data_IF_535009670083
#
_entry.id   IF_535009670083
#
_cell.length_a   1.000
_cell.length_b   1.000
_cell.length_c   1.000
_cell.angle_alpha   90.00
_cell.angle_beta   90.00
_cell.angle_gamma   90.00
#
_symmetry.space_group_name_H-M   'P 1'
#
loop_
_entity.id
_entity.type
_entity.pdbx_description
1 polymer ?
#
# COMPACT_ATOMS: atom_id res chain seq x y z
N UNK A 1 1.72 -25.11 -20.89
CA UNK A 1 0.21 -25.43 -21.12
C UNK A 1 -0.68 -24.67 -21.09
N UNK A 2 -1.45 -24.05 -19.84
CA UNK A 2 -2.46 -22.83 -19.81
C UNK A 2 -2.53 -21.91 -20.47
N UNK A 3 -1.53 -21.49 -20.50
CA UNK A 3 -1.44 -19.94 -21.39
C UNK A 3 -1.80 -20.50 -22.93
N UNK A 4 -2.14 -21.77 -23.61
CA UNK A 4 -2.85 -21.62 -24.97
C UNK A 4 -3.96 -22.28 -25.08
N UNK A 5 -5.05 -21.48 -23.68
CA UNK A 5 -6.19 -21.47 -23.80
C UNK A 5 -6.66 -20.36 -23.93
N UNK A 6 -5.86 -19.39 -24.41
CA UNK A 6 -6.56 -17.85 -24.50
C UNK A 6 -8.05 -16.92 -23.49
N UNK A 7 -7.60 -17.68 -22.06
CA UNK A 7 -8.76 -17.49 -20.79
C UNK A 7 -7.47 -16.80 -20.01
N UNK A 8 -7.24 -15.70 -19.71
CA UNK A 8 -6.76 -14.72 -18.73
C UNK A 8 -7.07 -15.14 -17.33
N UNK A 9 -6.78 -16.29 -16.87
CA UNK A 9 -6.96 -17.21 -15.54
C UNK A 9 -5.50 -17.40 -14.80
N UNK A 10 -5.13 -16.22 -14.49
CA UNK A 10 -3.62 -15.75 -13.61
C UNK A 10 -4.08 -16.43 -12.37
N UNK A 11 -4.57 -16.89 -12.01
CA UNK A 11 -5.39 -17.48 -10.56
C UNK A 11 -5.10 -18.89 -10.42
N UNK A 12 -5.59 -19.68 -11.59
CA UNK A 12 -5.79 -21.07 -11.30
C UNK A 12 -4.59 -21.69 -11.96
N UNK A 13 -3.41 -21.58 -11.93
CA UNK A 13 -2.25 -22.26 -11.44
C UNK A 13 -1.23 -22.45 -9.97
N UNK A 14 -1.67 -20.57 -9.86
CA UNK A 14 -1.29 -20.36 -8.44
C UNK A 14 -2.43 -21.80 -7.10
N UNK A 15 -3.51 -21.64 -7.55
CA UNK A 15 -4.30 -22.60 -6.61
C UNK A 15 -4.24 -23.50 -6.80
N UNK A 16 -3.79 -24.27 -7.77
CA UNK A 16 -3.09 -26.08 -8.23
C UNK A 16 -1.91 -25.65 -7.64
N UNK A 17 -0.76 -25.11 -7.76
CA UNK A 17 0.00 -25.04 -7.17
C UNK A 17 0.29 -24.92 -5.77
N UNK A 18 -0.23 -24.46 -4.70
CA UNK A 18 -0.34 -24.00 -3.80
C UNK A 18 -1.71 -25.56 -2.89
N UNK A 19 -2.62 -25.86 -3.91
CA UNK A 19 -3.00 -27.37 -3.48
C UNK A 19 -2.26 -28.39 -3.28
N UNK A 20 -1.11 -28.05 -4.32
CA UNK A 20 0.23 -29.36 -4.30
C UNK A 20 1.08 -28.89 -3.38
N UNK A 21 1.82 -28.15 -2.85
CA UNK A 21 2.71 -27.50 -2.00
C UNK A 21 1.78 -26.26 -1.17
N UNK A 22 1.29 -26.51 -0.16
CA UNK A 22 0.58 -24.98 0.31
C UNK A 22 1.80 -24.18 1.01
N UNK A 23 2.98 -24.29 1.02
CA UNK A 23 4.15 -23.14 1.50
C UNK A 23 4.72 -22.92 0.25
N UNK A 24 4.44 -23.05 -0.87
CA UNK A 24 5.23 -23.11 -2.21
C UNK A 24 5.48 -21.56 -2.31
N UNK A 25 4.74 -20.54 -1.61
CA UNK A 25 4.93 -18.97 -2.16
C UNK A 25 6.54 -18.78 -0.43
N UNK A 26 6.36 -19.30 0.08
CA UNK A 26 7.49 -19.05 0.94
C UNK A 26 8.95 -20.07 0.80
N UNK A 27 8.95 -20.71 0.06
CA UNK A 27 10.00 -21.47 -0.10
C UNK A 27 10.29 -20.61 -1.72
N UNK A 28 9.23 -20.06 -2.61
CA UNK A 28 9.97 -19.46 -3.54
C UNK A 28 10.34 -18.05 -3.34
N UNK A 29 9.81 -17.53 -2.09
CA UNK A 29 10.28 -16.19 -2.34
C UNK A 29 11.32 -15.75 -1.20
N UNK A 30 11.87 -16.97 -0.81
CA UNK A 30 13.14 -16.66 0.08
C UNK A 30 13.73 -16.34 -0.44
N UNK A 31 14.96 -15.41 0.15
CA UNK A 31 16.44 -14.23 -0.74
C UNK A 31 15.47 -13.63 -1.96
N UNK A 32 14.58 -13.19 -1.62
CA UNK A 32 13.98 -12.05 -2.82
C UNK A 32 13.66 -10.85 -1.72
N UNK A 33 14.20 -9.90 -1.77
CA UNK A 33 14.04 -8.09 -1.43
C UNK A 33 12.40 -8.33 -1.83
N UNK A 34 11.61 -8.31 -0.92
CA UNK A 34 10.23 -7.88 -1.39
C UNK A 34 9.25 -6.63 -0.70
N UNK A 35 8.76 -6.07 -1.70
CA UNK A 35 8.30 -4.66 -1.01
C UNK A 35 6.25 -5.03 -1.61
N UNK A 36 5.76 -4.94 -0.45
CA UNK A 36 4.27 -5.31 -0.84
C UNK A 36 3.48 -3.78 -0.70
N UNK A 37 2.72 -3.80 -1.86
CA UNK A 37 1.54 -2.09 -2.00
C UNK A 37 0.22 -2.85 -1.42
N UNK A 38 -0.14 -2.34 -0.21
CA UNK A 38 -1.94 -2.23 -0.26
C UNK A 38 -2.53 -1.13 0.12
N UNK A 39 -3.93 -1.32 0.06
CA UNK A 39 -4.12 -0.21 0.84
C UNK A 39 -5.90 -0.25 -0.17
N UNK A 40 -6.84 0.67 -0.13
CA UNK A 40 -8.00 0.83 -0.95
C UNK A 40 -7.59 0.84 -2.08
N UNK A 41 -6.96 2.65 -2.37
CA UNK A 41 -6.91 3.40 -3.63
C UNK A 41 -5.47 3.79 -3.66
N UNK A 42 -4.94 3.81 -5.17
CA UNK A 42 -3.97 4.02 -5.28
C UNK A 42 -2.82 3.27 -5.82
N UNK A 43 -3.10 1.67 -5.38
CA UNK A 43 -1.96 0.91 -5.26
C UNK A 43 -1.21 0.29 -6.89
N UNK A 44 -1.70 0.41 -7.74
CA UNK A 44 -1.08 0.01 -8.70
C UNK A 44 -0.27 1.21 -9.35
N UNK A 45 -1.06 2.38 -8.96
CA UNK A 45 -0.23 3.73 -9.30
C UNK A 45 0.78 4.04 -8.27
N UNK A 46 1.08 3.59 -7.08
CA UNK A 46 2.31 3.76 -6.27
C UNK A 46 3.26 2.73 -6.94
N UNK A 47 2.14 1.12 -6.88
CA UNK A 47 3.98 -0.09 -7.57
C UNK A 47 4.18 0.79 -9.00
N UNK A 48 3.15 1.15 -9.87
CA UNK A 48 4.29 1.58 -10.98
C UNK A 48 5.89 3.05 -10.36
N UNK A 49 5.41 3.43 -9.81
CA UNK A 49 6.05 4.55 -9.68
C UNK A 49 7.54 4.30 -8.68
N UNK A 50 7.04 2.89 -7.86
CA UNK A 50 8.41 2.04 -7.60
C UNK A 50 8.82 1.17 -8.53
N UNK A 51 8.53 0.71 -9.78
CA UNK A 51 8.96 -0.06 -10.58
C UNK A 51 9.84 1.08 -11.68
N UNK A 52 9.39 2.35 -11.88
CA UNK A 52 10.09 3.17 -12.62
C UNK A 52 11.16 3.49 -11.84
N UNK A 53 11.46 3.87 -10.66
CA UNK A 53 12.51 3.85 -9.79
C UNK A 53 13.44 2.34 -9.41
N UNK A 54 12.99 1.58 -9.53
CA UNK A 54 13.63 0.46 -9.52
C UNK A 54 14.39 0.28 -11.32
N UNK A 55 13.72 0.44 -12.60
CA UNK A 55 14.38 0.67 -13.45
C UNK A 55 15.39 1.09 -13.66
N UNK A 56 15.01 2.94 -13.40
CA UNK A 56 16.12 3.97 -13.38
C UNK A 56 17.33 3.63 -12.93
N UNK A 57 17.40 2.39 -11.59
CA UNK A 57 18.19 2.02 -10.53
C UNK A 57 19.13 0.87 -11.11
N UNK A 58 18.77 0.62 -12.10
CA UNK A 58 19.41 -0.82 -12.91
C UNK A 58 18.67 -1.98 -11.96
N UNK A 59 17.83 -2.24 -11.16
CA UNK A 59 17.50 -3.29 -9.95
C UNK A 59 16.41 -4.10 -11.17
N UNK A 60 17.25 -5.56 -11.08
CA UNK A 60 16.50 -6.62 -11.15
C UNK A 60 15.92 -6.95 -10.37
N UNK A 61 14.17 -7.26 -10.93
CA UNK A 61 12.55 -7.08 -10.41
C UNK A 61 12.00 -8.13 -11.33
N UNK A 62 10.71 -8.40 -10.91
CA UNK A 62 9.68 -8.73 -11.59
C UNK A 62 8.23 -7.51 -10.27
N UNK A 63 7.02 -7.79 -10.99
CA UNK A 63 5.64 -7.43 -10.45
C UNK A 63 4.55 -8.37 -10.50
N UNK A 64 3.78 -8.40 -9.71
CA UNK A 64 2.25 -9.17 -10.02
C UNK A 64 1.41 -8.29 -11.35
N UNK A 65 0.92 -9.28 -11.97
CA UNK A 65 -0.03 -8.05 -12.89
C UNK A 65 -1.17 -7.42 -12.34
N UNK A 66 -1.53 -6.40 -12.61
CA UNK A 66 -3.11 -5.99 -12.45
C UNK A 66 -4.16 -7.39 -12.20
N UNK A 67 -5.30 -7.17 -11.21
CA UNK A 67 -5.62 -8.30 -11.13
C UNK A 67 -5.11 -9.93 -10.47
N UNK A 68 -3.82 -10.13 -10.39
CA UNK A 68 -2.78 -10.81 -9.56
C UNK A 68 -2.44 -10.68 -8.56
N UNK A 69 -3.76 -9.74 -7.44
CA UNK A 69 -3.73 -9.19 -6.00
C UNK A 69 -4.02 -10.15 -5.06
N UNK A 70 -4.36 -11.85 -5.17
CA UNK A 70 -4.95 -12.67 -4.44
C UNK A 70 -3.95 -13.33 -4.31
N UNK A 71 -3.35 -14.04 -3.12
CA UNK A 71 -2.18 -15.11 -2.68
C UNK A 71 -2.25 -16.41 -3.89
N UNK A 72 -2.85 -17.12 -4.47
CA UNK A 72 -2.96 -17.57 -5.85
C UNK A 72 -1.78 -16.99 -6.86
N UNK A 73 -2.66 -15.41 -7.37
CA UNK A 73 -1.87 -14.82 -8.17
C UNK A 73 -0.70 -14.60 -7.60
N UNK A 74 -0.12 -14.13 -7.06
CA UNK A 74 1.02 -14.02 -5.90
C UNK A 74 2.14 -14.95 -6.46
N UNK A 75 1.54 -16.05 -5.87
CA UNK A 75 1.84 -17.27 -6.26
C UNK A 75 2.59 -17.82 -7.64
N UNK A 76 1.49 -17.66 -9.01
CA UNK A 76 1.81 -18.03 -10.21
C UNK A 76 2.67 -17.36 -10.47
N UNK A 77 2.45 -15.72 -9.94
CA UNK A 77 3.91 -14.95 -10.27
C UNK A 77 5.26 -15.53 -9.99
N UNK A 78 5.61 -15.59 -8.31
CA UNK A 78 6.54 -16.20 -8.24
C UNK A 78 7.49 -17.57 -8.87
N UNK A 79 6.24 -18.15 -9.09
CA UNK A 79 6.37 -19.70 -9.68
C UNK A 79 7.20 -19.50 -11.30
N UNK A 80 6.52 -18.58 -12.36
CA UNK A 80 6.67 -18.23 -13.26
C UNK A 80 8.04 -17.72 -13.21
N UNK A 81 8.27 -16.87 -12.53
CA UNK A 81 9.83 -16.08 -12.35
C UNK A 81 10.97 -16.86 -11.58
N UNK A 82 10.57 -18.17 -10.63
CA UNK A 82 11.74 -19.03 -10.50
C UNK A 82 12.07 -20.06 -11.58
N UNK A 83 12.91 -20.79 -11.03
CA UNK A 83 13.90 -22.10 -11.69
C UNK A 83 12.66 -23.38 -11.25
N UNK A 84 13.09 -24.43 -11.68
CA UNK A 84 12.47 -25.46 -11.42
C UNK A 84 12.98 -26.28 -9.69
N UNK A 85 14.42 -25.81 -9.39
CA UNK A 85 14.79 -25.84 -8.08
C UNK A 85 14.27 -24.88 -7.07
N UNK A 86 13.31 -24.00 -7.43
CA UNK A 86 12.59 -23.26 -6.73
C UNK A 86 13.30 -21.62 -6.23
N UNK A 87 14.51 -21.65 -6.73
CA UNK A 87 15.34 -20.15 -7.12
C UNK A 87 14.63 -19.62 -7.79
N UNK A 88 14.70 -18.21 -7.69
CA UNK A 88 13.92 -16.72 -8.15
C UNK A 88 15.33 -16.27 -8.99
N UNK A 89 14.88 -15.67 -10.47
CA UNK A 89 15.61 -15.53 -11.40
C UNK A 89 15.89 -13.57 -10.95
N UNK A 90 15.02 -13.09 -10.02
CA UNK A 90 14.86 -11.89 -9.75
C UNK A 90 15.57 -11.67 -8.33
N UNK A 91 16.17 -10.39 -8.21
CA UNK A 91 16.56 -9.53 -6.91
C UNK A 91 15.34 -9.68 -5.79
N UNK A 92 14.67 -8.49 -6.76
CA UNK A 92 13.31 -7.88 -5.91
C UNK A 92 12.16 -8.59 -6.57
N UNK A 93 11.29 -8.15 -5.77
CA UNK A 93 9.67 -8.22 -6.17
C UNK A 93 8.84 -7.27 -5.53
N UNK A 94 8.23 -6.82 -6.58
CA UNK A 94 7.08 -5.83 -6.06
C UNK A 94 5.72 -6.62 -6.09
N UNK A 95 4.86 -6.44 -5.11
CA UNK A 95 3.53 -7.26 -4.87
C UNK A 95 2.37 -6.40 -4.42
N UNK A 96 1.54 -5.85 -5.55
CA UNK A 96 0.56 -5.36 -5.21
C UNK A 96 -0.49 -6.43 -4.55
N UNK A 97 -1.03 -6.12 -3.46
CA UNK A 97 -1.93 -7.28 -2.52
C UNK A 97 -2.99 -6.44 -2.33
N UNK A 98 -4.44 -6.97 -2.71
CA UNK A 98 -5.61 -7.00 -1.88
C UNK A 98 -5.50 -6.76 -0.15
N UNK A 99 -6.04 -6.08 0.61
CA UNK A 99 -6.15 -6.17 1.75
C UNK A 99 -6.02 -7.62 2.51
N UNK A 100 -7.30 -8.27 2.23
CA UNK A 100 -7.89 -9.78 2.60
C UNK A 100 -6.64 -10.30 2.09
N UNK A 101 -6.18 -10.54 0.92
CA UNK A 101 -4.72 -11.01 0.99
C UNK A 101 -3.49 -11.08 1.34
N UNK A 102 -3.56 -10.03 1.50
CA UNK A 102 -2.45 -9.14 2.48
C UNK A 102 -2.08 -10.36 3.59
N UNK A 103 -3.16 -10.59 4.49
CA UNK A 103 -2.94 -11.33 5.83
C UNK A 103 -2.34 -12.69 5.44
N UNK A 104 -2.92 -13.30 4.25
CA UNK A 104 -2.90 -14.53 3.61
C UNK A 104 -1.24 -14.53 3.21
N UNK A 105 -0.51 -13.53 2.43
CA UNK A 105 0.77 -13.10 1.90
C UNK A 105 1.63 -12.93 2.85
N UNK A 106 1.45 -12.56 3.63
CA UNK A 106 2.42 -12.19 5.06
C UNK A 106 3.00 -13.00 5.69
N UNK A 107 1.68 -14.66 6.11
CA UNK A 107 2.65 -15.51 6.42
C UNK A 107 3.08 -16.51 6.09
N UNK A 108 3.60 -16.15 4.45
CA UNK A 108 4.59 -16.99 3.43
C UNK A 108 5.51 -15.95 2.98
N UNK A 109 5.21 -14.60 3.06
CA UNK A 109 6.46 -13.74 2.27
C UNK A 109 6.88 -12.73 3.91
N UNK A 110 8.18 -13.02 3.72
CA UNK A 110 8.99 -11.91 4.32
C UNK A 110 8.89 -10.53 4.23
N UNK A 111 8.51 -9.55 3.85
CA UNK A 111 8.63 -8.22 3.38
C UNK A 111 9.73 -7.67 3.52
N UNK A 112 10.92 -7.09 2.90
CA UNK A 112 11.06 -5.37 3.30
C UNK A 112 10.57 -4.92 3.75
N UNK A 113 9.72 -4.10 2.50
CA UNK A 113 8.71 -3.09 3.24
C UNK A 113 7.25 -2.98 2.73
N UNK A 114 6.45 -2.34 3.27
CA UNK A 114 4.86 -2.65 3.26
C UNK A 114 5.04 -1.25 3.13
N UNK A 115 3.99 -1.10 1.89
CA UNK A 115 3.33 0.65 1.63
C UNK A 115 1.55 0.25 1.80
N UNK A 116 1.57 1.12 2.84
CA UNK A 116 0.00 1.17 3.14
C UNK A 116 -0.54 2.76 2.33
N UNK A 117 -1.37 2.33 1.20
CA UNK A 117 -1.36 3.32 0.77
C UNK A 117 -2.73 4.87 1.30
N UNK A 118 -4.23 4.03 1.74
CA UNK A 118 -5.17 4.66 2.41
C UNK A 118 -6.19 3.58 2.70
N UNK A 119 -6.83 3.99 3.28
CA UNK A 119 -8.03 2.48 4.20
C UNK A 119 -9.66 3.63 3.93
N UNK A 120 -10.14 3.10 2.58
CA UNK A 120 -11.78 3.64 2.18
C UNK A 120 -12.35 3.06 2.41
N UNK A 121 -13.77 3.27 2.31
CA UNK A 121 -14.78 2.23 2.03
C UNK A 121 -14.75 1.89 0.50
N UNK A 122 -15.24 0.61 0.22
CA UNK A 122 -15.88 0.27 -1.29
C UNK A 122 -16.60 0.52 -1.25
N UNK A 123 -16.95 0.95 -2.67
CA UNK A 123 -18.17 1.78 -3.06
C UNK A 123 -19.55 0.66 -3.15
N UNK A 124 -19.33 -0.49 -3.02
CA UNK A 124 -20.02 -1.82 -3.31
C UNK A 124 -20.44 -2.23 -1.89
N UNK A 125 -20.02 -1.52 -0.59
CA UNK A 125 -20.44 -2.77 0.88
C UNK A 125 -20.79 -1.81 1.54
N UNK A 126 -21.00 -2.11 2.87
CA UNK A 126 -22.07 -2.47 3.92
C UNK A 126 -20.99 -1.92 5.51
N UNK A 127 -21.89 -1.54 5.93
CA UNK A 127 -21.69 -0.81 7.39
C UNK A 127 -20.56 -2.36 7.87
N UNK A 128 -19.61 -1.61 8.60
CA UNK A 128 -18.22 -2.28 9.30
C UNK A 128 -16.81 -2.45 8.49
N UNK A 129 -17.18 -2.09 7.10
CA UNK A 129 -16.29 -2.89 6.12
C UNK A 129 -14.68 -2.08 6.29
N UNK A 130 -14.89 -1.04 6.68
CA UNK A 130 -13.29 -0.38 6.89
C UNK A 130 -12.57 -0.52 8.06
N UNK A 131 -13.44 -0.94 9.04
CA UNK A 131 -12.60 -1.54 10.27
C UNK A 131 -12.15 -2.96 10.02
N UNK A 132 -13.14 -3.71 8.98
CA UNK A 132 -12.76 -5.25 8.79
C UNK A 132 -11.45 -4.91 7.97
N UNK A 133 -11.37 -4.50 6.72
CA UNK A 133 -10.00 -3.95 5.86
C UNK A 133 -8.73 -3.47 6.65
N UNK A 134 -9.09 -2.41 7.65
CA UNK A 134 -8.14 -1.98 8.23
C UNK A 134 -7.36 -3.26 8.95
N UNK A 135 -8.43 -4.36 9.98
CA UNK A 135 -8.07 -5.15 10.59
C UNK A 135 -6.78 -6.51 10.02
N UNK A 136 -7.46 -6.64 8.67
CA UNK A 136 -6.92 -7.42 7.82
C UNK A 136 -5.23 -7.21 7.17
N UNK A 137 -5.50 -5.64 7.00
CA UNK A 137 -3.93 -5.64 6.89
C UNK A 137 -2.95 -5.15 8.43
N UNK A 138 -3.70 -5.20 9.52
CA UNK A 138 -2.78 -5.13 11.13
C UNK A 138 -2.80 -6.55 11.07
N UNK A 139 -3.36 -7.62 10.17
CA UNK A 139 -2.84 -8.91 10.85
C UNK A 139 -1.78 -9.12 9.74
N UNK A 140 -1.76 -8.69 8.58
CA UNK A 140 -0.71 -8.72 7.71
C UNK A 140 0.20 -8.05 7.65
N UNK A 141 0.70 -7.12 8.34
CA UNK A 141 1.61 -6.59 9.09
C UNK A 141 2.36 -7.10 10.36
N UNK A 142 1.56 -7.95 10.87
CA UNK A 142 2.05 -9.02 12.16
C UNK A 142 2.44 -9.91 11.99
N UNK A 143 1.93 -10.60 10.47
CA UNK A 143 2.89 -11.83 9.69
C UNK A 143 3.68 -11.14 9.45
N UNK A 144 4.25 -10.21 9.29
CA UNK A 144 5.34 -9.51 8.76
C UNK A 144 6.68 -8.57 10.15
N UNK A 145 7.17 -9.42 10.93
CA UNK A 145 7.44 -8.50 12.01
C UNK A 145 8.96 -7.69 11.20
N UNK A 146 9.44 -8.14 10.65
CA UNK A 146 10.55 -7.53 10.19
C UNK A 146 10.54 -6.42 8.69
N UNK A 147 9.39 -5.90 8.51
CA UNK A 147 9.01 -5.13 7.49
C UNK A 147 9.47 -3.30 7.91
N UNK A 148 9.69 -2.80 7.24
CA UNK A 148 9.51 -1.48 7.52
C UNK A 148 8.29 -1.18 6.83
N UNK A 149 7.26 -0.09 7.64
CA UNK A 149 6.32 0.53 6.75
C UNK A 149 6.35 1.72 6.28
N UNK A 150 6.06 2.02 5.09
CA UNK A 150 5.19 3.44 4.90
C UNK A 150 3.86 3.57 5.00
N UNK A 151 3.28 4.48 5.99
CA UNK A 151 2.52 4.84 6.32
C UNK A 151 1.71 6.41 5.72
N UNK A 152 0.56 6.50 5.00
CA UNK A 152 0.03 7.79 4.52
C UNK A 152 -0.35 8.49 6.11
N UNK A 153 0.16 9.66 6.47
CA UNK A 153 0.32 10.46 7.43
C UNK A 153 -1.27 11.25 7.31
N UNK A 154 -1.44 11.37 6.39
CA UNK A 154 -2.69 12.42 5.63
C UNK A 154 -4.32 11.11 6.34
N UNK A 155 -3.82 10.02 6.16
CA UNK A 155 -5.08 9.07 6.93
C UNK A 155 -4.88 8.62 8.03
N UNK A 156 -5.82 9.07 9.04
CA UNK A 156 -6.32 8.64 10.42
C UNK A 156 -6.30 7.13 11.06
N UNK A 157 -6.68 6.54 9.65
CA UNK A 157 -6.42 4.92 9.98
C UNK A 157 -5.31 4.44 9.53
N UNK A 158 -4.69 4.91 8.95
CA UNK A 158 -3.23 4.32 8.71
C UNK A 158 -2.40 4.57 9.51
N UNK A 159 -2.42 5.36 10.00
CA UNK A 159 -1.72 5.85 11.09
C UNK A 159 -1.76 5.50 12.30
N UNK A 160 -2.95 4.58 12.50
CA UNK A 160 -3.62 4.16 13.66
C UNK A 160 -3.08 2.79 13.57
N UNK A 161 -1.77 2.20 12.90
CA UNK A 161 -1.40 0.91 12.59
C UNK A 161 -0.22 1.18 13.07
N UNK A 162 0.43 2.65 13.44
CA UNK A 162 1.90 2.44 13.99
C UNK A 162 1.74 2.57 15.59
N UNK A 163 1.22 2.33 16.26
CA UNK A 163 0.53 2.40 17.18
C UNK A 163 0.01 0.82 17.71
N UNK A 164 -0.15 -0.01 16.77
CA UNK A 164 -0.64 -1.59 16.95
C UNK A 164 0.39 -2.74 16.97
N UNK A 165 1.65 -2.02 15.83
CA UNK A 165 2.48 -2.98 15.41
C UNK A 165 4.07 -2.42 15.98
N UNK A 166 5.01 -3.51 16.36
CA UNK A 166 5.92 -2.84 16.79
C UNK A 166 7.51 -2.43 15.78
N UNK A 167 6.66 -2.40 14.12
CA UNK A 167 7.47 -2.42 12.88
C UNK A 167 8.17 -0.97 13.29
N UNK A 168 9.13 -0.76 12.36
CA UNK A 168 9.54 0.55 12.34
C UNK A 168 8.98 0.55 11.19
N UNK A 169 8.27 2.39 11.22
CA UNK A 169 7.63 3.44 10.84
C UNK A 169 8.29 4.31 9.99
N UNK A 170 7.91 4.95 8.63
CA UNK A 170 8.16 6.37 8.11
C UNK A 170 6.76 6.53 7.55
N UNK A 171 6.35 7.91 8.17
CA UNK A 171 4.91 8.82 7.30
C UNK A 171 5.62 9.25 6.46
N UNK A 172 4.43 9.37 5.22
CA UNK A 172 4.76 10.16 4.22
C UNK A 172 3.51 10.94 4.16
N UNK A 173 2.96 12.09 3.50
CA UNK A 173 2.17 12.98 3.23
C UNK A 173 2.07 14.00 2.71
N UNK A 174 0.92 14.62 2.49
CA UNK A 174 0.98 16.19 1.85
C UNK A 174 1.00 17.54 2.28
N UNK A 175 2.16 18.41 3.15
CA UNK A 175 2.37 19.33 3.80
C UNK A 175 1.64 20.68 3.10
N UNK A 176 0.86 20.46 2.60
CA UNK A 176 -0.07 22.17 1.21
C UNK A 176 -1.38 21.53 2.01
N UNK A 177 -1.99 22.45 1.34
CA UNK A 177 -3.54 22.62 0.96
C UNK A 177 -3.80 22.70 -0.31
N UNK A 178 -3.86 20.92 -1.13
CA UNK A 178 -3.95 21.21 -2.82
C UNK A 178 -5.38 22.13 -3.21
N UNK A 179 -6.35 22.28 -2.76
CA UNK A 179 -7.49 23.16 -3.05
C UNK A 179 -7.80 24.63 -2.27
N UNK A 180 -8.18 25.51 -2.94
CA UNK A 180 -8.56 26.77 -1.92
C UNK A 180 -9.31 26.44 -1.44
N UNK A 181 -10.11 25.74 -1.38
CA UNK A 181 -11.38 25.76 -0.80
C UNK A 181 -11.84 24.49 -0.37
N UNK A 182 -12.62 24.00 0.70
CA UNK A 182 -13.18 22.79 1.17
C UNK A 182 -13.61 22.09 0.59
N UNK A 183 -13.68 21.45 -0.17
CA UNK A 183 -14.68 20.40 -0.77
C UNK A 183 -15.46 19.11 0.18
N UNK A 184 -16.99 20.01 0.57
CA UNK A 184 -17.57 18.77 1.35
C UNK A 184 -17.76 17.20 0.37
N UNK A 185 -16.98 16.85 0.71
CA UNK A 185 -16.80 15.34 0.23
C UNK A 185 -17.64 14.45 1.50
N UNK A 186 -17.88 13.22 1.18
CA UNK A 186 -18.24 11.89 1.83
C UNK A 186 -16.67 11.76 2.58
N UNK A 187 -16.65 12.20 4.12
CA UNK A 187 -15.63 11.35 4.96
C UNK A 187 -15.65 9.76 5.53
N UNK A 188 -15.62 9.06 4.85
CA UNK A 188 -15.48 7.40 5.40
C UNK A 188 -14.73 7.51 6.69
N UNK A 189 -13.99 8.45 7.37
CA UNK A 189 -13.62 8.18 8.25
C UNK A 189 -13.88 9.28 9.35
N UNK A 190 -14.92 10.20 9.63
CA UNK A 190 -14.96 11.41 10.26
C UNK A 190 -15.31 11.47 11.56
N UNK A 191 -14.75 10.37 12.09
CA UNK A 191 -14.89 10.46 13.60
C UNK A 191 -13.32 9.55 14.48
N UNK A 192 -13.01 10.36 15.28
CA UNK A 192 -11.23 9.31 16.21
C UNK A 192 -11.63 8.03 16.46
N UNK A 193 -11.07 7.43 15.71
CA UNK A 193 -10.46 5.92 16.05
C UNK A 193 -10.28 5.68 17.20
N UNK A 194 -9.55 6.64 18.22
CA UNK A 194 -9.71 6.16 19.60
C UNK A 194 -10.47 6.92 20.54
N UNK A 195 -11.35 7.97 20.16
CA UNK A 195 -12.17 8.20 20.87
C UNK A 195 -14.00 8.97 20.53
N UNK A 196 -14.26 8.55 19.15
CA UNK A 196 -15.26 8.63 18.75
C UNK A 196 -15.92 10.02 18.09
N UNK A 197 -15.12 11.08 18.79
CA UNK A 197 -15.16 12.50 18.81
C UNK A 197 -14.50 12.82 17.04
N UNK A 198 -15.51 13.79 16.54
CA UNK A 198 -14.94 14.30 15.17
C UNK A 198 -13.80 15.13 15.10
N UNK A 199 -13.49 14.67 13.90
CA UNK A 199 -12.00 15.35 13.86
C UNK A 199 -12.27 17.02 13.47
N UNK A 200 -11.24 17.73 13.65
CA UNK A 200 -11.27 18.73 13.16
C UNK A 200 -9.75 18.77 11.91
N UNK A 201 -9.90 19.31 11.02
CA UNK A 201 -9.07 19.56 9.81
C UNK A 201 -8.24 21.06 9.57
N UNK A 202 -7.03 20.84 9.15
CA UNK A 202 -6.40 22.18 8.91
C UNK A 202 -6.67 22.50 7.65
N UNK A 203 -6.69 21.33 6.91
CA UNK A 203 -6.85 20.97 5.52
C UNK A 203 -7.05 19.58 4.84
N UNK A 204 -7.73 19.71 3.84
CA UNK A 204 -8.56 18.30 3.39
C UNK A 204 -7.44 18.40 2.03
N UNK A 205 -7.39 16.65 1.67
CA UNK A 205 -6.64 16.67 0.57
C UNK A 205 -7.48 16.12 -0.33
N UNK A 206 -7.88 14.99 -0.23
CA UNK A 206 -9.28 13.85 -1.05
C UNK A 206 -10.03 12.63 0.74
N UNK A 207 -11.52 13.09 0.35
CA UNK A 207 -12.04 12.64 1.20
C UNK A 207 -12.03 12.71 2.82
N UNK A 208 -11.28 11.55 3.04
CA UNK A 208 -10.95 12.17 4.82
C UNK A 208 -9.46 12.22 5.07
N UNK A 209 -8.45 12.63 4.03
CA UNK A 209 -7.14 12.27 4.28
C UNK A 209 -6.99 14.05 4.08
N UNK A 210 -6.26 14.05 4.95
CA UNK A 210 -5.22 15.64 5.07
C UNK A 210 -4.92 15.57 6.85
N UNK A 211 -4.72 17.52 7.26
CA UNK A 211 -4.20 17.06 8.32
C UNK A 211 -5.30 17.52 10.05
N UNK A 212 -5.66 16.14 10.52
CA UNK A 212 -6.75 15.90 10.94
C UNK A 212 -6.09 15.99 12.32
N UNK A 213 -7.00 16.22 13.61
CA UNK A 213 -6.88 16.38 14.89
C UNK A 213 -7.75 15.75 15.75
N UNK A 214 -8.12 15.31 16.35
CA UNK A 214 -9.05 14.64 17.23
C UNK A 214 -9.04 15.90 18.47
N UNK A 215 -9.94 16.84 18.97
CA UNK A 215 -10.16 18.05 19.96
C UNK A 215 -10.01 17.72 21.06
N UNK A 216 -10.46 16.38 21.43
CA UNK A 216 -10.53 15.98 22.69
C UNK A 216 -9.69 14.82 23.57
N UNK A 217 -9.07 14.33 22.32
CA UNK A 217 -8.12 13.08 23.02
C UNK A 217 -6.77 13.53 22.87
N UNK A 218 -6.67 14.45 21.41
CA UNK A 218 -4.90 14.96 21.09
C UNK A 218 -4.71 14.08 20.31
N UNK A 219 -5.03 12.77 19.76
CA UNK A 219 -5.13 11.90 18.48
C UNK A 219 -4.86 12.75 17.58
N UNK A 220 -3.76 13.06 16.52
CA UNK A 220 -3.71 13.66 15.64
C UNK A 220 -2.53 13.17 14.36
N UNK A 221 -2.50 13.91 13.43
CA UNK A 221 -1.89 13.39 11.92
C UNK A 221 -0.62 13.90 12.18
N UNK A 222 0.09 12.32 12.33
CA UNK A 222 2.12 12.72 12.88
C UNK A 222 2.53 13.75 11.64
N UNK A 223 3.92 14.03 12.04
CA UNK A 223 4.81 14.85 10.79
C UNK A 223 4.95 14.09 9.84
N UNK A 224 4.82 13.99 8.81
CA UNK A 224 5.96 13.20 7.58
C UNK A 224 7.33 12.99 7.48
N UNK A 225 8.15 12.12 7.13
CA UNK A 225 9.61 12.20 7.03
C UNK A 225 9.77 12.46 5.40
N UNK A 226 8.44 12.20 4.47
CA UNK A 226 8.80 12.63 3.29
C UNK A 226 7.31 13.00 3.21
N UNK A 227 7.36 14.32 2.96
CA UNK A 227 6.29 15.39 1.93
C UNK A 227 6.13 15.83 0.78
N UNK A 228 5.20 15.90 0.57
CA UNK A 228 4.94 17.19 -0.58
C UNK A 228 4.48 18.22 -0.10
N UNK A 229 5.74 19.58 0.08
CA UNK A 229 5.44 20.95 0.32
C UNK A 229 4.82 21.70 -0.39
N UNK A 230 5.08 21.64 -1.40
CA UNK A 230 4.25 22.77 -2.43
C UNK A 230 3.55 21.75 -3.47
N UNK A 231 1.73 22.27 -4.26
CA UNK A 231 1.48 21.77 -4.77
C UNK A 231 0.67 22.92 -5.97
N UNK A 232 1.51 22.72 -7.37
CA UNK A 232 0.38 23.81 -8.43
C UNK A 232 -0.29 22.87 -9.58
N UNK A 233 -1.52 22.70 -8.94
CA UNK A 233 -2.33 22.08 -10.52
C UNK A 233 -1.73 23.09 -11.50
N UNK A 234 -1.48 22.61 -12.60
CA UNK A 234 -1.22 23.42 -13.74
C UNK A 234 -2.56 23.13 -14.79
N UNK A 235 -2.88 21.60 -15.11
CA UNK A 235 -3.90 21.43 -15.54
C UNK A 235 -4.67 20.26 -15.00
N UNK A 236 -5.97 19.79 -15.85
CA UNK A 236 -6.64 18.25 -15.90
C UNK A 236 -5.71 17.05 -15.72
N UNK A 237 -4.58 17.00 -16.05
CA UNK A 237 -3.50 15.75 -16.34
C UNK A 237 -2.28 16.27 -15.64
N UNK A 238 -1.88 17.26 -15.17
CA UNK A 238 -0.45 17.44 -14.53
C UNK A 238 -0.40 18.61 -13.69
N UNK A 239 0.50 18.46 -12.51
CA UNK A 239 0.66 19.45 -11.31
C UNK A 239 2.40 19.54 -11.42
N UNK A 240 2.28 20.39 -10.74
CA UNK A 240 3.85 20.78 -10.19
C UNK A 240 3.53 20.56 -8.63
N UNK A 241 4.83 20.07 -8.57
CA UNK A 241 5.03 19.55 -7.15
C UNK A 241 6.56 19.23 -6.20
N UNK A 242 6.55 19.67 -5.27
CA UNK A 242 7.83 19.59 -4.69
C UNK A 242 7.85 18.78 -3.27
N UNK A 243 8.63 17.43 -3.73
CA UNK A 243 9.18 16.53 -2.39
C UNK A 243 10.34 17.20 -1.34
N UNK A 244 10.12 16.81 -0.42
CA UNK A 244 10.71 17.76 1.32
C UNK A 244 10.78 16.23 1.66
N UNK A 245 12.23 15.57 1.78
CA UNK A 245 12.64 14.82 2.98
C UNK A 245 13.32 15.47 4.28
N UNK A 246 13.16 16.62 4.40
CA UNK A 246 14.00 17.37 5.37
C UNK A 246 15.24 17.56 5.35
N UNK A 247 15.98 17.44 4.02
CA UNK A 247 17.54 17.69 3.62
C UNK A 247 17.25 18.20 2.37
N UNK A 248 16.62 17.55 1.15
CA UNK A 248 16.38 17.90 -0.15
C UNK A 248 15.13 18.53 -0.31
N UNK A 249 14.70 18.89 -1.30
CA UNK A 249 13.65 19.64 -1.79
C UNK A 249 13.82 18.94 -3.23
N UNK A 250 12.51 18.24 -3.96
CA UNK A 250 13.49 17.77 -5.34
C UNK A 250 11.47 18.29 -6.19
N UNK A 251 11.81 19.19 -7.12
CA UNK A 251 10.26 19.35 -7.83
C UNK A 251 10.14 18.63 -8.69
N UNK A 252 9.03 18.29 -9.00
CA UNK A 252 8.72 17.19 -9.99
C UNK A 252 7.13 17.54 -10.77
N UNK A 253 7.35 17.01 -12.01
CA UNK A 253 5.70 17.22 -12.56
C UNK A 253 5.48 15.71 -12.79
N UNK A 254 3.97 16.12 -11.88
CA UNK A 254 3.56 14.43 -11.87
C UNK A 254 1.92 14.40 -12.98
#
# INVERSE_FOLDING_TARGET
MIRLLGRGGTDLPGRIALKLCPNLLGVLAKNVTTVIVTGTNGKTTTSRMIEQSWIESGISYFANKSGANLLSGVTAEFAVHSSLSGKCRYTHALIEADEAAFKAIGKFVDPNAIVVTNVFRDQLDRYGEVTHTLENIRIGIENSPHAKLALNADDSLCTSLAGAVPNPVLFYGVNTPIYASRVEELSDAPYCIRCKHAYVYDYVTYGHLGKYRCPVCGYSRPEPEIAVSEVAVTDAEHSEVVFDDGKKRIPATI
#
